data_IF_862351658098
#
_entry.id   IF_862351658098
#
_cell.length_a   1.000
_cell.length_b   1.000
_cell.length_c   1.000
_cell.angle_alpha   90.00
_cell.angle_beta   90.00
_cell.angle_gamma   90.00
#
_symmetry.space_group_name_H-M   'P 1'
#
loop_
_entity.id
_entity.type
_entity.pdbx_description
1 polymer ?
#
# COMPACT_ATOMS: atom_id res chain seq x y z
N UNK A 1 -14.37 -11.99 -5.35
CA UNK A 1 -13.78 -13.73 -5.51
C UNK A 1 -12.59 -14.18 -5.78
N UNK A 2 -11.99 -14.55 -4.79
CA UNK A 2 -10.96 -14.99 -5.16
C UNK A 2 -10.43 -15.80 -6.57
N UNK A 3 -9.23 -15.33 -7.08
CA UNK A 3 -9.11 -15.34 -8.70
C UNK A 3 -9.49 -14.47 -9.73
N UNK A 4 -10.30 -13.44 -9.05
CA UNK A 4 -11.03 -12.12 -9.72
C UNK A 4 -9.64 -11.32 -10.87
N UNK A 5 -8.81 -11.98 -10.78
CA UNK A 5 -7.67 -10.87 -11.54
C UNK A 5 -7.03 -9.67 -11.34
N UNK A 6 -7.84 -9.08 -9.79
CA UNK A 6 -7.84 -7.93 -9.77
C UNK A 6 -5.98 -7.45 -9.15
N UNK A 7 -5.63 -8.80 -8.59
CA UNK A 7 -3.96 -8.21 -8.74
C UNK A 7 -3.42 -7.95 -10.17
N UNK A 8 -3.52 -8.72 -11.01
CA UNK A 8 -3.00 -8.87 -12.38
C UNK A 8 -3.23 -7.55 -13.16
N UNK A 9 -4.58 -7.17 -13.19
CA UNK A 9 -4.91 -5.49 -13.43
C UNK A 9 -3.98 -4.49 -12.87
N UNK A 10 -4.17 -4.89 -11.28
CA UNK A 10 -2.98 -3.76 -10.57
C UNK A 10 -1.82 -3.85 -11.05
N UNK A 11 -1.29 -4.91 -11.28
CA UNK A 11 0.45 -5.12 -11.60
C UNK A 11 0.35 -4.75 -13.34
N UNK A 12 -0.32 -4.76 -14.27
CA UNK A 12 -0.56 -4.18 -15.30
C UNK A 12 -0.64 -2.79 -15.18
N UNK A 13 -1.91 -2.12 -14.92
CA UNK A 13 -1.33 -0.77 -14.32
C UNK A 13 -0.84 -0.35 -14.11
N UNK A 14 0.14 -0.76 -13.06
CA UNK A 14 1.70 -0.43 -12.12
C UNK A 14 2.47 -0.58 -13.56
N UNK A 15 2.32 -1.24 -14.76
CA UNK A 15 3.40 -1.34 -15.68
C UNK A 15 4.16 -2.68 -15.42
N UNK A 16 4.11 -3.79 -13.98
CA UNK A 16 4.79 -4.50 -14.07
C UNK A 16 4.53 -6.10 -14.75
N UNK A 17 3.34 -5.61 -15.36
CA UNK A 17 3.27 -6.68 -16.38
C UNK A 17 2.51 -6.20 -17.52
N UNK A 18 2.93 -6.46 -18.93
CA UNK A 18 2.81 -5.92 -20.06
C UNK A 18 1.05 -6.79 -20.34
N UNK A 19 -0.03 -5.46 -20.46
CA UNK A 19 -1.52 -5.80 -21.29
C UNK A 19 -1.31 -6.96 -22.51
N UNK A 20 -1.98 -7.49 -23.11
CA UNK A 20 -1.53 -8.14 -24.20
C UNK A 20 -2.63 -7.54 -25.01
N UNK A 21 -3.81 -6.31 -25.40
CA UNK A 21 -4.29 -5.89 -25.55
C UNK A 21 -4.76 -4.34 -24.84
N UNK A 22 -4.83 -3.32 -25.27
CA UNK A 22 -5.49 -2.21 -24.99
C UNK A 22 -3.82 -1.48 -24.04
N UNK A 23 -4.09 0.12 -23.80
CA UNK A 23 -3.35 0.90 -23.42
C UNK A 23 -2.79 1.00 -21.68
N UNK A 24 -2.23 1.11 -20.73
CA UNK A 24 -1.75 1.71 -19.76
C UNK A 24 -1.48 3.16 -20.24
N UNK A 25 -1.83 4.51 -19.14
CA UNK A 25 -1.13 5.59 -19.33
C UNK A 25 -1.05 5.72 -17.54
N UNK A 26 0.26 6.37 -16.92
CA UNK A 26 0.19 6.58 -15.86
C UNK A 26 0.85 8.08 -15.75
N UNK A 27 -0.08 8.69 -15.01
CA UNK A 27 0.60 10.32 -14.94
C UNK A 27 2.34 10.09 -14.50
N UNK A 28 3.12 11.09 -15.32
CA UNK A 28 4.62 11.40 -15.21
C UNK A 28 4.51 11.98 -13.44
N UNK A 29 4.11 12.86 -13.25
CA UNK A 29 3.85 14.20 -12.43
C UNK A 29 2.70 13.90 -12.00
N UNK A 30 3.12 14.64 -10.54
CA UNK A 30 2.08 14.75 -9.51
C UNK A 30 1.11 16.09 -9.89
N UNK A 31 0.45 16.72 -8.65
CA UNK A 31 -0.50 17.97 -8.96
C UNK A 31 0.07 19.17 -8.98
N UNK A 32 1.45 18.65 -8.05
CA UNK A 32 2.06 19.82 -8.04
C UNK A 32 3.52 19.85 -8.94
N UNK A 33 3.14 19.11 -10.09
CA UNK A 33 4.40 19.16 -11.18
C UNK A 33 5.94 18.82 -10.67
N UNK A 34 5.83 17.42 -9.72
CA UNK A 34 6.86 16.71 -9.03
C UNK A 34 6.64 15.37 -9.51
N UNK A 35 7.62 14.58 -10.12
CA UNK A 35 7.87 13.30 -10.68
C UNK A 35 6.93 12.69 -9.05
N UNK A 36 5.80 12.19 -10.08
CA UNK A 36 4.62 10.72 -9.54
C UNK A 36 5.41 10.03 -8.61
N UNK A 37 5.54 9.39 -7.45
CA UNK A 37 5.76 7.89 -6.56
C UNK A 37 4.59 7.08 -5.85
N UNK A 38 4.52 6.32 -6.68
CA UNK A 38 3.58 5.39 -6.60
C UNK A 38 4.68 4.29 -5.47
N UNK A 39 3.99 3.87 -4.57
CA UNK A 39 4.44 2.08 -3.16
C UNK A 39 3.20 1.48 -3.64
N UNK A 40 3.85 0.61 -3.62
CA UNK A 40 3.13 -0.96 -3.82
C UNK A 40 3.45 -1.99 -2.77
N UNK A 41 2.15 -2.30 -2.42
CA UNK A 41 2.37 -3.50 -1.60
C UNK A 41 1.48 -4.68 -1.91
N UNK A 42 2.12 -5.49 -2.49
CA UNK A 42 1.62 -6.69 -2.71
C UNK A 42 1.06 -8.11 -1.92
N UNK A 43 0.18 -9.11 -2.32
CA UNK A 43 -0.41 -9.95 -1.26
C UNK A 43 0.90 -10.30 -0.63
N UNK A 44 1.50 -10.82 -1.07
CA UNK A 44 2.57 -11.73 -0.53
C UNK A 44 3.53 -10.74 -0.21
N UNK A 45 3.83 -10.45 0.99
CA UNK A 45 5.07 -9.89 1.44
C UNK A 45 5.98 -11.10 1.50
N UNK A 46 7.02 -10.78 0.45
CA UNK A 46 8.04 -11.84 0.26
C UNK A 46 9.24 -12.21 1.65
N UNK A 47 8.58 -13.47 1.79
CA UNK A 47 9.32 -14.06 3.54
C UNK A 47 10.68 -13.09 3.46
N UNK A 48 10.52 -12.22 4.60
CA UNK A 48 12.12 -12.19 5.13
C UNK A 48 12.91 -13.11 5.54
N UNK A 49 14.02 -13.57 4.95
CA UNK A 49 14.94 -14.55 5.15
C UNK A 49 14.77 -14.21 6.89
N UNK A 50 14.74 -15.60 7.67
CA UNK A 50 15.08 -15.31 9.09
C UNK A 50 16.66 -14.84 9.19
N UNK A 51 17.76 -14.98 8.42
CA UNK A 51 18.72 -14.74 8.46
C UNK A 51 19.33 -13.09 8.33
N UNK A 52 17.67 -12.14 7.63
CA UNK A 52 18.21 -11.03 7.28
C UNK A 52 18.94 -9.67 8.65
N UNK A 53 20.11 -9.56 8.45
CA UNK A 53 21.06 -8.71 9.68
C UNK A 53 20.61 -7.78 9.74
N UNK A 54 19.59 -7.01 9.46
CA UNK A 54 19.22 -5.73 9.17
C UNK A 54 17.69 -5.36 10.48
N UNK A 55 18.07 -4.46 11.06
CA UNK A 55 16.86 -3.75 12.21
C UNK A 55 15.63 -3.65 11.53
N UNK A 56 14.77 -3.52 12.39
CA UNK A 56 13.38 -2.56 11.83
C UNK A 56 13.52 -0.87 11.13
N UNK A 57 14.67 -0.79 11.66
CA UNK A 57 14.48 0.88 11.75
C UNK A 57 15.50 1.56 10.21
N UNK A 58 16.62 -0.11 10.29
CA UNK A 58 17.20 0.08 8.72
C UNK A 58 17.04 -0.58 7.63
N UNK A 59 15.47 -1.46 7.78
CA UNK A 59 14.51 -1.54 6.62
C UNK A 59 13.74 -0.46 6.41
N UNK A 60 13.01 0.16 7.29
CA UNK A 60 12.07 1.64 7.24
C UNK A 60 12.79 2.42 6.58
N UNK A 61 14.38 2.61 7.00
CA UNK A 61 15.04 3.95 6.33
C UNK A 61 15.32 3.11 5.09
N UNK A 62 15.59 2.37 4.58
CA UNK A 62 15.54 1.78 3.17
C UNK A 62 14.65 2.46 2.17
N UNK A 63 13.30 2.61 3.00
CA UNK A 63 12.11 3.41 1.88
C UNK A 63 12.49 4.84 1.64
N UNK A 64 13.37 5.71 2.50
CA UNK A 64 13.94 7.20 1.86
C UNK A 64 15.06 6.94 0.55
N UNK A 65 15.86 6.06 0.92
CA UNK A 65 16.72 6.12 -0.44
C UNK A 65 16.27 6.45 -1.86
N UNK A 66 15.10 5.74 -2.26
CA UNK A 66 14.67 6.18 -3.45
C UNK A 66 14.04 7.80 -3.96
N UNK A 67 14.07 8.36 -3.11
CA UNK A 67 13.68 10.27 -2.79
C UNK A 67 14.99 10.81 -2.96
N UNK A 68 15.56 10.08 -2.45
CA UNK A 68 17.49 10.85 -1.99
C UNK A 68 18.41 10.54 -3.06
N UNK A 69 18.24 9.22 -3.78
CA UNK A 69 19.50 8.68 -4.02
C UNK A 69 20.40 7.97 -3.19
N UNK A 70 21.18 6.92 -4.19
CA UNK A 70 21.82 6.05 -3.03
C UNK A 70 23.16 6.72 -2.03
N UNK A 71 23.71 7.68 -2.87
CA UNK A 71 24.75 8.20 -2.54
C UNK A 71 24.61 9.82 -1.45
N UNK A 72 23.23 9.58 -1.38
CA UNK A 72 22.99 11.26 -0.41
C UNK A 72 23.09 10.68 0.63
N UNK A 73 23.30 11.35 2.32
CA UNK A 73 23.28 11.50 3.38
C UNK A 73 21.78 11.93 3.59
N UNK A 74 21.05 10.53 4.55
CA UNK A 74 19.61 11.60 5.14
C UNK A 74 19.77 12.41 6.11
N UNK A 75 19.26 13.50 6.16
CA UNK A 75 19.49 14.36 7.03
C UNK A 75 18.09 14.86 8.16
N UNK A 76 18.32 15.68 9.40
CA UNK A 76 17.81 15.67 10.52
C UNK A 76 15.78 15.15 10.13
N UNK A 77 15.53 15.83 8.63
CA UNK A 77 13.76 15.77 8.66
C UNK A 77 13.76 14.53 8.10
N UNK A 78 14.84 13.34 7.47
CA UNK A 78 14.77 12.16 6.69
C UNK A 78 14.08 11.47 8.13
N UNK A 79 15.36 11.25 9.12
CA UNK A 79 15.06 10.61 10.15
C UNK A 79 13.71 10.98 10.74
N UNK A 80 13.32 12.08 11.21
CA UNK A 80 12.13 12.48 11.90
C UNK A 80 10.92 11.55 11.03
N UNK A 81 10.73 11.55 10.09
CA UNK A 81 9.73 11.24 8.95
C UNK A 81 10.36 9.09 9.05
N UNK A 82 11.42 8.58 8.95
CA UNK A 82 11.79 7.57 9.53
C UNK A 82 11.01 7.00 10.84
N UNK A 83 10.90 7.88 11.93
CA UNK A 83 10.56 7.40 12.92
C UNK A 83 9.25 8.04 13.15
N UNK A 84 8.57 9.20 13.17
CA UNK A 84 7.20 9.40 12.51
C UNK A 84 6.53 7.86 11.70
N UNK A 85 7.12 7.08 10.88
CA UNK A 85 6.55 5.97 10.17
C UNK A 85 6.60 5.22 10.69
N UNK A 86 7.05 4.69 11.43
CA UNK A 86 7.48 3.79 12.62
C UNK A 86 6.30 3.39 13.89
N UNK A 87 6.22 4.96 14.03
CA UNK A 87 5.20 5.41 15.61
C UNK A 87 3.97 4.93 14.92
N UNK A 88 3.44 5.39 13.87
CA UNK A 88 2.31 5.70 12.92
C UNK A 88 1.65 4.23 12.80
N UNK A 89 2.86 3.08 12.78
CA UNK A 89 2.30 1.73 12.87
C UNK A 89 2.67 0.91 14.07
N UNK A 90 2.79 1.66 15.08
CA UNK A 90 3.03 0.76 16.27
C UNK A 90 3.89 0.19 16.44
N UNK A 91 5.23 0.18 15.62
CA UNK A 91 6.77 -0.28 15.64
C UNK A 91 7.53 0.14 15.85
N UNK A 92 7.80 1.96 16.85
CA UNK A 92 8.85 2.85 17.08
C UNK A 92 9.77 2.15 18.43
N UNK A 93 9.02 1.28 19.59
CA UNK A 93 9.52 0.68 20.46
C UNK A 93 10.34 -0.58 19.88
N UNK A 94 9.62 -1.23 18.55
CA UNK A 94 10.77 -2.45 17.89
C UNK A 94 11.78 -1.93 17.18
N UNK A 95 12.27 -0.84 17.01
CA UNK A 95 13.02 -0.24 15.79
C UNK A 95 14.45 -0.78 15.82
N UNK A 96 14.90 -1.47 17.13
CA UNK A 96 16.05 -2.15 16.89
C UNK A 96 15.94 -3.53 16.72
N UNK A 97 14.85 -4.01 16.68
CA UNK A 97 14.41 -5.35 16.74
C UNK A 97 15.60 -5.92 15.35
N UNK A 98 15.74 -7.10 15.62
CA UNK A 98 16.48 -7.81 14.40
C UNK A 98 14.73 -8.19 13.33
N UNK A 99 14.72 -8.28 11.80
CA UNK A 99 13.73 -8.25 11.14
C UNK A 99 13.67 -9.60 10.76
N UNK A 100 14.27 -10.75 11.70
CA UNK A 100 13.87 -11.61 11.55
C UNK A 100 13.48 -12.08 12.59
N UNK A 101 13.59 -11.31 13.69
CA UNK A 101 12.47 -11.98 14.82
C UNK A 101 11.44 -11.05 15.27
N UNK A 102 10.63 -10.91 14.02
CA UNK A 102 9.48 -10.34 14.25
C UNK A 102 8.55 -11.17 13.64
N UNK A 103 7.19 -10.91 14.40
CA UNK A 103 5.96 -12.00 14.26
C UNK A 103 5.35 -11.82 12.28
N UNK A 104 4.52 -12.25 12.35
CA UNK A 104 4.03 -12.09 10.61
C UNK A 104 3.19 -10.68 10.80
N UNK A 105 2.49 -10.26 11.60
CA UNK A 105 1.80 -9.66 12.00
C UNK A 105 2.51 -8.10 12.24
N UNK A 106 3.83 -8.24 12.91
CA UNK A 106 4.87 -7.14 12.99
C UNK A 106 5.44 -6.80 12.02
N UNK A 107 6.29 -7.92 10.94
CA UNK A 107 6.32 -8.17 9.44
C UNK A 107 5.77 -6.96 8.73
N UNK A 108 4.36 -6.95 8.56
CA UNK A 108 3.44 -6.47 7.86
C UNK A 108 3.46 -5.20 8.13
N UNK A 109 3.55 -4.36 9.88
CA UNK A 109 3.75 -3.12 10.17
C UNK A 109 4.72 -2.67 10.08
N UNK A 110 5.83 -3.66 9.52
CA UNK A 110 7.21 -2.84 9.23
C UNK A 110 7.47 -2.19 7.58
N UNK A 111 6.56 -3.29 7.09
CA UNK A 111 6.91 -3.27 5.45
C UNK A 111 5.89 -1.94 5.20
N UNK A 112 4.62 -1.87 6.18
CA UNK A 112 3.71 -0.64 5.84
C UNK A 112 4.67 0.85 6.77
N UNK A 113 5.46 0.58 7.33
CA UNK A 113 6.15 1.77 8.07
C UNK A 113 7.47 2.19 6.53
N UNK A 114 7.88 1.04 5.94
CA UNK A 114 8.73 1.45 4.98
C UNK A 114 8.12 2.27 3.89
N UNK A 115 6.44 1.74 3.44
CA UNK A 115 5.86 2.28 2.05
C UNK A 115 5.94 4.26 2.63
N UNK A 116 5.49 4.00 3.75
CA UNK A 116 4.94 5.78 4.96
C UNK A 116 6.43 6.62 4.36
N UNK A 117 7.79 5.92 5.05
CA UNK A 117 8.98 6.35 4.75
C UNK A 117 9.50 6.90 3.44
N UNK A 118 8.88 6.22 2.26
CA UNK A 118 8.97 6.68 1.14
C UNK A 118 8.22 7.57 0.75
N UNK A 119 7.24 8.26 1.31
CA UNK A 119 6.42 9.18 1.26
C UNK A 119 5.41 9.26 -0.16
N UNK A 120 4.73 8.50 -0.76
CA UNK A 120 4.75 8.12 -1.90
C UNK A 120 3.45 9.07 -1.98
N UNK A 121 2.96 9.61 -3.46
CA UNK A 121 1.83 10.45 -3.55
C UNK A 121 0.97 9.35 -3.62
N UNK A 122 0.73 8.02 -4.21
CA UNK A 122 -0.32 6.82 -4.41
C UNK A 122 0.18 5.55 -3.82
N UNK A 123 -0.46 5.03 -2.87
CA UNK A 123 -0.62 4.10 -2.12
C UNK A 123 -1.28 3.09 -3.01
N UNK A 124 -0.42 1.58 -3.36
CA UNK A 124 -1.33 0.57 -3.77
C UNK A 124 -1.42 -0.53 -2.95
N UNK A 125 -2.24 -1.15 -2.75
CA UNK A 125 -2.24 -2.13 -1.85
C UNK A 125 -2.92 -2.89 -2.16
N UNK A 126 -2.29 -4.24 -2.33
CA UNK A 126 -3.09 -5.42 -2.22
C UNK A 126 -3.21 -6.83 -1.42
N UNK A 127 -4.42 -6.44 -0.95
CA UNK A 127 -4.97 -7.49 0.22
C UNK A 127 -4.09 -7.38 1.80
N UNK A 128 -3.81 -6.02 2.10
CA UNK A 128 -3.14 -5.64 2.66
C UNK A 128 -3.22 -5.89 4.35
N UNK A 129 -4.54 -5.98 4.63
CA UNK A 129 -4.95 -6.41 5.72
C UNK A 129 -4.89 -7.75 6.65
N UNK A 130 -4.67 -8.48 5.42
CA UNK A 130 -4.11 -10.36 5.52
C UNK A 130 -3.85 -10.55 6.63
N UNK A 131 -4.06 -11.28 7.45
CA UNK A 131 -3.70 -11.83 8.90
C UNK A 131 -3.33 -10.69 10.03
N UNK A 132 -4.40 -9.97 9.86
CA UNK A 132 -3.88 -8.96 10.82
C UNK A 132 -5.38 -9.32 11.89
N UNK A 133 -5.43 -8.65 13.26
CA UNK A 133 -6.02 -9.06 14.12
C UNK A 133 -7.33 -7.81 13.88
N UNK A 134 -8.71 -8.00 14.20
CA UNK A 134 -9.86 -6.81 14.13
C UNK A 134 -9.07 -5.70 14.21
N UNK A 135 -8.54 -5.07 15.48
CA UNK A 135 -8.25 -3.99 16.08
C UNK A 135 -6.87 -3.83 15.39
N UNK A 136 -6.35 -3.99 14.52
CA UNK A 136 -4.81 -3.75 13.57
C UNK A 136 -5.60 -3.16 12.32
N UNK A 137 -6.72 -3.76 11.83
CA UNK A 137 -7.02 -3.60 10.53
C UNK A 137 -7.82 -2.20 11.01
N UNK A 138 -8.86 -1.71 11.83
CA UNK A 138 -9.21 -0.43 12.27
C UNK A 138 -7.90 0.53 12.25
N UNK A 139 -7.06 0.34 13.26
CA UNK A 139 -5.81 1.11 12.66
C UNK A 139 -5.66 1.40 11.59
N UNK A 140 -5.48 0.36 10.57
CA UNK A 140 -4.49 0.45 9.40
C UNK A 140 -5.69 1.11 8.29
N UNK A 141 -6.77 0.76 8.24
CA UNK A 141 -7.83 1.48 7.82
C UNK A 141 -8.20 2.89 7.81
N UNK A 142 -7.93 3.80 9.34
CA UNK A 142 -8.21 4.92 9.89
C UNK A 142 -6.66 5.62 9.06
N UNK A 143 -5.32 4.68 9.74
CA UNK A 143 -4.18 5.83 8.98
C UNK A 143 -4.49 6.09 7.59
N UNK A 144 -4.95 5.40 6.76
CA UNK A 144 -4.99 5.17 5.10
C UNK A 144 -6.21 6.34 4.67
N UNK A 145 -7.37 6.31 5.34
CA UNK A 145 -8.16 7.64 5.63
C UNK A 145 -7.52 8.61 5.88
N UNK A 146 -6.96 8.80 7.07
CA UNK A 146 -6.19 9.79 7.29
C UNK A 146 -5.15 10.47 6.54
N UNK A 147 -4.17 9.08 5.97
CA UNK A 147 -3.16 9.85 4.49
C UNK A 147 -4.13 10.57 3.49
N UNK A 148 -5.19 9.97 3.17
CA UNK A 148 -5.68 10.50 1.81
C UNK A 148 -6.49 11.95 2.14
N UNK A 149 -6.88 11.80 3.12
CA UNK A 149 -7.99 13.13 3.41
C UNK A 149 -6.95 14.38 4.13
N UNK A 150 -6.26 13.60 4.64
CA UNK A 150 -5.20 15.19 5.12
C UNK A 150 -3.77 15.19 5.32
N UNK A 151 -3.55 14.25 3.78
CA UNK A 151 -1.90 14.61 3.81
C UNK A 151 -2.02 14.60 1.56
N UNK A 152 -3.26 14.14 1.50
CA UNK A 152 -3.73 14.72 0.08
C UNK A 152 -3.13 13.47 -0.90
N UNK A 153 -3.08 12.25 -0.17
CA UNK A 153 -2.07 11.22 -0.75
C UNK A 153 -3.61 10.19 -1.62
N UNK A 154 -3.40 9.23 -2.62
CA UNK A 154 -4.25 8.59 -3.35
C UNK A 154 -4.13 7.22 -2.46
N UNK A 155 -4.92 6.41 -2.59
CA UNK A 155 -4.93 5.02 -1.94
C UNK A 155 -5.84 4.38 -2.70
N UNK A 156 -5.07 3.32 -3.35
CA UNK A 156 -5.78 2.62 -4.18
C UNK A 156 -5.35 1.18 -3.63
N UNK A 157 -7.01 0.10 -2.72
CA UNK A 157 -6.93 -0.89 -2.24
C UNK A 157 -7.35 -2.33 -3.08
N UNK A 158 -6.86 -3.19 -3.14
CA UNK A 158 -7.74 -4.25 -3.08
C UNK A 158 -8.28 -5.11 -1.94
N UNK A 159 -9.26 -5.67 -1.51
CA UNK A 159 -10.23 -5.84 -0.72
C UNK A 159 -10.62 -7.09 -1.19
N UNK A 160 -11.08 -8.33 -0.69
CA UNK A 160 -12.23 -8.77 -0.92
C UNK A 160 -13.34 -9.02 0.28
N UNK A 161 -13.18 -8.35 1.51
CA UNK A 161 -14.08 -7.93 1.91
C UNK A 161 -14.25 -6.39 2.21
N UNK A 162 -15.16 -5.96 1.39
CA UNK A 162 -15.47 -4.76 0.89
C UNK A 162 -16.73 -3.94 2.30
N UNK A 163 -17.10 -4.51 2.91
CA UNK A 163 -17.90 -4.17 4.11
C UNK A 163 -16.73 -3.51 5.27
N UNK A 164 -15.67 -4.51 5.27
CA UNK A 164 -14.73 -3.72 6.03
C UNK A 164 -14.10 -2.24 6.25
N UNK A 165 -14.07 -2.13 4.47
CA UNK A 165 -13.75 -1.17 3.93
C UNK A 165 -14.39 0.37 3.72
N UNK A 166 -16.02 -0.29 3.96
CA UNK A 166 -17.17 0.84 3.20
C UNK A 166 -17.08 2.00 4.27
N UNK A 167 -16.80 2.36 5.53
CA UNK A 167 -16.60 3.37 5.66
C UNK A 167 -15.59 4.21 5.89
N UNK A 168 -14.43 3.65 5.17
CA UNK A 168 -13.19 4.81 4.86
C UNK A 168 -13.04 4.37 3.19
N UNK A 169 -13.66 4.40 2.76
CA UNK A 169 -13.55 4.51 0.84
C UNK A 169 -14.67 5.19 -0.12
N UNK A 170 -14.18 6.53 -0.05
CA UNK A 170 -14.62 6.98 -1.04
C UNK A 170 -15.38 6.92 -2.43
N UNK A 171 -14.79 5.49 -3.11
CA UNK A 171 -15.21 4.77 -4.31
C UNK A 171 -14.80 3.82 -4.26
N UNK A 172 -15.67 2.18 -4.76
CA UNK A 172 -15.80 1.19 -5.43
C UNK A 172 -15.72 0.88 -6.49
N UNK A 173 -14.71 0.15 -6.69
CA UNK A 173 -14.81 -0.87 -7.92
C UNK A 173 -14.96 -2.13 -8.14
N UNK A 174 -15.87 -2.81 -8.31
CA UNK A 174 -16.16 -4.06 -8.58
C UNK A 174 -15.77 -4.61 -9.63
N UNK A 175 -15.24 -5.77 -9.32
CA UNK A 175 -15.02 -6.61 -11.31
C UNK A 175 -15.81 -8.12 -10.89
N UNK A 176 -16.80 -8.13 -11.83
CA UNK A 176 -17.52 -8.90 -11.40
C UNK A 176 -17.76 -10.16 -12.89
N UNK A 177 -17.18 -10.73 -12.29
CA UNK A 177 -17.04 -11.92 -13.69
C UNK A 177 -18.10 -12.02 -14.55
N UNK A 178 -17.73 -11.86 -15.75
CA UNK A 178 -18.88 -11.74 -16.91
C UNK A 178 -19.60 -13.47 -16.73
N UNK A 179 -20.57 -14.08 -16.35
CA UNK A 179 -21.17 -15.40 -16.67
C UNK A 179 -21.08 -16.48 -17.91
N UNK A 180 -21.25 -15.17 -18.50
CA UNK A 180 -21.90 -15.63 -19.86
C UNK A 180 -20.82 -16.00 -21.07
N UNK A 181 -19.44 -15.49 -20.35
CA UNK A 181 -18.47 -15.74 -21.27
C UNK A 181 -17.73 -17.28 -21.06
N UNK A 182 -17.48 -17.93 -21.68
CA UNK A 182 -16.31 -19.26 -21.59
C UNK A 182 -15.07 -18.90 -21.21
N UNK A 183 -14.85 -18.06 -21.04
CA UNK A 183 -13.21 -17.22 -20.82
C UNK A 183 -13.22 -16.60 -19.56
N UNK A 184 -12.39 -16.24 -18.50
CA UNK A 184 -12.69 -15.70 -17.33
C UNK A 184 -12.75 -13.98 -17.96
N UNK A 185 -13.75 -13.86 -18.37
CA UNK A 185 -13.63 -12.09 -18.40
C UNK A 185 -14.43 -11.39 -16.85
N UNK A 186 -14.20 -10.41 -16.81
CA UNK A 186 -14.73 -9.45 -16.00
C UNK A 186 -15.42 -7.98 -16.41
N UNK A 187 -16.33 -7.64 -16.01
CA UNK A 187 -16.91 -6.34 -16.08
C UNK A 187 -16.89 -5.58 -15.09
N UNK A 188 -16.47 -4.25 -14.76
CA UNK A 188 -15.79 -3.44 -14.23
C UNK A 188 -17.57 -2.12 -13.39
N UNK A 189 -18.01 -2.62 -12.58
CA UNK A 189 -19.04 -1.32 -12.26
C UNK A 189 -18.14 -0.78 -10.98
N UNK A 190 -18.53 0.58 -11.56
CA UNK A 190 -18.15 1.82 -10.00
C UNK A 190 -19.86 2.02 -9.49
N UNK A 191 -19.32 2.19 -8.09
CA UNK A 191 -20.48 2.80 -7.24
C UNK A 191 -19.56 3.68 -6.55
N UNK A 192 -20.16 5.12 -6.52
CA UNK A 192 -19.74 5.88 -5.56
C UNK A 192 -20.82 5.77 -4.62
N UNK A 193 -20.06 6.54 -3.20
CA UNK A 193 -20.83 6.15 -2.36
C UNK A 193 -21.47 7.66 -2.14
N UNK A 194 -22.92 8.35 -2.31
CA UNK A 194 -22.85 9.67 -2.18
C UNK A 194 -22.62 9.98 -0.69
N UNK A 195 -21.35 10.58 -0.31
CA UNK A 195 -21.18 11.10 0.82
C UNK A 195 -21.98 11.65 1.40
N UNK A 196 -23.60 11.45 1.67
CA UNK A 196 -23.67 12.36 2.23
C UNK A 196 -23.33 13.16 3.91
N UNK A 197 -22.89 14.19 3.38
CA UNK A 197 -22.42 15.26 3.88
C UNK A 197 -23.40 16.36 5.34
N UNK A 198 -23.38 15.24 6.45
CA UNK A 198 -24.55 16.11 7.40
C UNK A 198 -23.50 17.29 8.15
#
# INVERSE_FOLDING_TARGET
ENGAAKSTLIKASLGILKPKVGTVEIAKENVAGKKLRIAYLPQQIASFNAGFPSSVYEFVKSGRYPRKGWFRRLNHHDEEHILASLSAVGMLEHRDKPLGALSGGQKQRAVIARMFASDPDIFVLDEPTTGMDAGSKDEFYELMHHSAHHHGKAVLMITHDPEEVKDYADRNIHLVRDQDSPWRCFNVHESDQEVEHA
#
